data_IF_603772080047
#
_entry.id   IF_603772080047
#
_cell.length_a   1.000
_cell.length_b   1.000
_cell.length_c   1.000
_cell.angle_alpha   90.00
_cell.angle_beta   90.00
_cell.angle_gamma   90.00
#
_symmetry.space_group_name_H-M   'P 1'
#
loop_
_entity.id
_entity.type
_entity.pdbx_description
1 polymer ?
#
# COMPACT_ATOMS: atom_id res chain seq x y z
N UNK A 1 50.51 7.91 15.76
CA UNK A 1 49.35 6.72 14.95
C UNK A 1 48.17 7.28 14.56
N UNK A 2 47.79 7.30 13.27
CA UNK A 2 46.53 8.52 12.85
C UNK A 2 45.29 7.04 12.93
N UNK A 3 44.20 7.60 14.09
CA UNK A 3 43.16 6.87 13.49
C UNK A 3 42.53 6.58 12.38
N UNK A 4 42.61 5.63 11.66
CA UNK A 4 41.52 5.73 10.58
C UNK A 4 39.84 5.86 11.29
N UNK A 5 39.41 6.90 11.05
CA UNK A 5 38.40 6.94 11.44
C UNK A 5 37.53 6.15 10.49
N UNK A 6 36.94 5.34 10.64
CA UNK A 6 36.15 4.26 9.66
C UNK A 6 34.86 5.36 9.20
N UNK A 7 35.22 5.43 8.14
CA UNK A 7 34.00 6.32 7.47
C UNK A 7 32.06 5.25 7.46
N UNK A 8 31.49 5.64 8.33
CA UNK A 8 30.25 4.54 8.12
C UNK A 8 30.13 4.86 6.61
N UNK A 9 29.58 3.33 6.02
CA UNK A 9 29.09 2.59 5.08
C UNK A 9 27.60 2.21 5.42
N UNK A 10 26.56 3.18 4.21
CA UNK A 10 25.49 2.86 4.77
C UNK A 10 24.95 1.70 3.57
N UNK A 11 25.22 0.58 3.63
CA UNK A 11 25.05 -0.37 3.20
C UNK A 11 23.51 -0.92 2.97
N UNK A 12 23.14 -1.05 1.64
CA UNK A 12 21.41 -1.77 1.52
C UNK A 12 20.89 -2.23 3.00
N UNK A 13 21.67 -3.69 3.34
CA UNK A 13 21.38 -4.62 4.41
C UNK A 13 21.40 -3.22 6.16
N UNK A 14 22.17 -2.24 6.37
CA UNK A 14 21.97 -1.57 7.29
C UNK A 14 20.58 -0.86 6.86
N UNK A 15 20.19 -0.39 6.04
CA UNK A 15 19.45 0.39 5.22
C UNK A 15 17.72 0.02 5.95
N UNK A 16 17.78 -1.61 5.44
CA UNK A 16 16.67 -2.44 4.95
C UNK A 16 16.11 -3.24 6.44
N UNK A 17 17.36 -3.29 7.42
CA UNK A 17 17.93 -4.26 8.85
C UNK A 17 16.34 -3.66 9.35
N UNK A 18 15.59 -2.43 9.60
CA UNK A 18 14.67 -2.43 10.63
C UNK A 18 13.39 -2.88 10.04
N UNK A 19 12.96 -2.34 8.79
CA UNK A 19 11.92 -2.97 7.81
C UNK A 19 12.29 -4.44 7.85
N UNK A 20 13.12 -4.38 7.40
CA UNK A 20 12.91 -6.28 7.27
C UNK A 20 13.16 -7.16 9.33
N UNK A 21 13.43 -6.77 9.86
CA UNK A 21 12.96 -7.34 11.56
C UNK A 21 11.92 -7.10 11.80
N UNK A 22 11.08 -6.20 11.02
CA UNK A 22 9.39 -6.19 11.28
C UNK A 22 8.70 -6.84 10.83
N UNK A 23 8.88 -6.78 9.75
CA UNK A 23 8.10 -7.93 8.47
C UNK A 23 8.93 -9.30 9.24
N UNK A 24 9.77 -9.99 9.72
CA UNK A 24 9.48 -10.85 9.90
C UNK A 24 8.78 -11.13 11.59
N UNK A 25 8.52 -10.14 12.42
CA UNK A 25 7.48 -10.44 13.16
C UNK A 25 6.42 -10.49 13.12
N UNK A 26 5.62 -9.86 11.56
CA UNK A 26 4.40 -10.46 10.95
C UNK A 26 4.26 -11.41 9.90
N UNK A 27 4.96 -12.43 10.20
CA UNK A 27 5.68 -13.43 9.17
C UNK A 27 5.84 -13.38 8.31
N UNK A 28 6.37 -11.66 7.33
CA UNK A 28 6.70 -11.84 6.39
C UNK A 28 8.41 -11.73 6.19
N UNK A 29 8.92 -12.09 4.97
CA UNK A 29 10.24 -12.18 4.51
C UNK A 29 11.23 -13.41 5.25
N UNK A 30 10.90 -14.41 5.66
CA UNK A 30 11.17 -15.62 6.42
C UNK A 30 13.03 -15.62 5.84
N UNK A 31 13.75 -15.08 6.03
CA UNK A 31 15.12 -15.03 5.88
C UNK A 31 16.29 -15.02 6.70
N UNK A 32 16.78 -15.43 6.84
CA UNK A 32 17.97 -15.81 7.88
C UNK A 32 19.06 -14.71 7.75
N UNK A 33 19.65 -14.28 8.24
CA UNK A 33 20.92 -13.43 8.67
C UNK A 33 20.47 -11.91 8.53
N UNK A 34 19.91 -11.09 8.62
CA UNK A 34 19.21 -10.16 8.25
C UNK A 34 20.17 -9.08 9.73
N UNK A 35 20.72 -9.65 10.62
CA UNK A 35 21.72 -9.01 11.79
C UNK A 35 22.65 -9.18 11.15
N UNK A 36 23.58 -9.37 10.10
CA UNK A 36 24.84 -9.97 9.54
C UNK A 36 24.76 -8.53 8.73
N UNK A 37 26.52 -8.52 8.95
CA UNK A 37 27.01 -7.08 8.39
C UNK A 37 27.14 -7.62 6.65
N UNK A 38 27.38 -9.23 6.54
CA UNK A 38 27.95 -9.62 5.46
C UNK A 38 27.07 -10.17 4.58
N UNK A 39 26.92 -9.56 3.39
CA UNK A 39 26.02 -10.30 2.22
C UNK A 39 26.15 -11.89 1.82
N UNK A 40 27.14 -12.64 2.53
CA UNK A 40 27.01 -13.93 2.57
C UNK A 40 26.10 -15.07 3.55
N UNK A 41 25.61 -13.87 4.37
CA UNK A 41 25.21 -14.13 5.47
C UNK A 41 23.64 -14.29 5.37
N UNK A 42 22.73 -13.95 4.55
CA UNK A 42 21.75 -13.95 4.40
C UNK A 42 21.25 -14.86 3.25
N UNK A 43 20.40 -15.41 3.65
CA UNK A 43 20.11 -16.84 2.95
C UNK A 43 18.66 -17.57 3.76
N UNK A 44 17.36 -18.22 2.51
CA UNK A 44 16.99 -18.42 2.66
C UNK A 44 16.69 -20.25 2.73
N UNK A 45 16.04 -20.16 4.10
CA UNK A 45 16.01 -21.58 4.91
C UNK A 45 14.77 -22.15 4.65
N UNK A 46 14.11 -23.18 3.83
CA UNK A 46 13.00 -23.57 4.31
C UNK A 46 12.24 -23.86 5.65
N UNK A 47 13.22 -24.89 6.39
CA UNK A 47 13.06 -25.50 7.43
C UNK A 47 13.38 -24.68 8.86
N UNK A 48 13.53 -23.16 8.56
CA UNK A 48 13.16 -22.19 9.47
C UNK A 48 11.95 -22.26 10.12
N UNK A 49 11.79 -21.75 11.77
CA UNK A 49 10.96 -21.31 11.84
C UNK A 49 10.16 -20.54 12.14
N UNK A 50 10.82 -18.97 10.89
CA UNK A 50 10.42 -18.17 10.66
C UNK A 50 9.50 -18.72 9.10
N UNK A 51 9.99 -19.17 8.10
CA UNK A 51 8.88 -20.32 6.95
C UNK A 51 8.03 -21.15 7.63
N UNK A 52 7.67 -21.66 9.06
CA UNK A 52 6.86 -21.94 9.65
C UNK A 52 5.85 -21.23 10.23
N UNK A 53 6.15 -20.21 10.64
CA UNK A 53 5.54 -19.23 11.12
C UNK A 53 4.53 -18.61 9.75
N UNK A 54 5.04 -18.46 8.84
CA UNK A 54 4.73 -17.86 7.40
C UNK A 54 3.49 -18.90 6.97
N UNK A 55 3.87 -20.17 7.04
CA UNK A 55 2.79 -21.05 6.68
C UNK A 55 1.76 -21.39 7.86
N UNK A 56 1.53 -20.72 8.92
CA UNK A 56 0.56 -21.07 9.95
C UNK A 56 0.31 -19.76 9.74
N UNK A 57 0.47 -18.88 9.96
CA UNK A 57 -0.42 -17.20 9.40
C UNK A 57 -0.78 -17.25 8.16
N UNK A 58 0.11 -17.67 6.95
CA UNK A 58 -0.69 -18.30 5.75
C UNK A 58 -2.42 -19.33 5.81
N UNK A 59 -1.57 -19.85 5.99
CA UNK A 59 -3.01 -21.04 6.52
C UNK A 59 -4.36 -20.31 7.66
N UNK A 60 -3.76 -19.40 8.17
CA UNK A 60 -5.56 -19.07 9.10
C UNK A 60 -5.80 -17.43 8.26
N UNK A 61 -5.02 -17.34 7.59
CA UNK A 61 -5.48 -16.19 6.53
C UNK A 61 -6.29 -16.73 5.56
N UNK A 62 -5.68 -17.43 4.31
CA UNK A 62 -6.76 -18.98 4.22
C UNK A 62 -7.88 -18.93 4.78
N UNK A 63 -8.26 -19.48 5.77
CA UNK A 63 -9.16 -20.08 6.88
C UNK A 63 -9.92 -18.60 6.89
N UNK A 64 -9.82 -17.47 7.18
CA UNK A 64 -10.57 -16.63 7.11
C UNK A 64 -11.21 -16.00 5.83
N UNK A 65 -10.38 -16.13 4.78
CA UNK A 65 -10.71 -16.11 3.11
C UNK A 65 -11.79 -16.66 2.93
N UNK A 66 -11.94 -17.90 3.16
CA UNK A 66 -13.13 -19.01 3.04
C UNK A 66 -14.07 -18.41 4.12
N UNK A 67 -13.43 -18.13 4.98
CA UNK A 67 -14.95 -17.78 6.28
C UNK A 67 -15.82 -16.43 5.45
N UNK A 68 -15.26 -15.39 5.15
CA UNK A 68 -15.56 -14.53 4.28
C UNK A 68 -16.74 -14.71 3.16
N UNK A 69 -15.90 -15.40 2.17
CA UNK A 69 -16.28 -16.00 1.21
C UNK A 69 -17.58 -17.11 1.57
N UNK A 70 -17.44 -17.73 2.02
CA UNK A 70 -18.79 -18.48 2.59
C UNK A 70 -19.86 -17.33 3.09
N UNK A 71 -19.71 -16.63 3.96
CA UNK A 71 -20.39 -16.19 4.22
C UNK A 71 -21.41 -15.04 2.99
N UNK A 72 -20.28 -14.30 2.44
CA UNK A 72 -21.49 -13.84 1.30
C UNK A 72 -22.45 -14.85 0.05
N UNK A 73 -21.96 -16.04 0.11
CA UNK A 73 -22.68 -17.29 -0.87
C UNK A 73 -23.99 -17.38 -0.16
N UNK A 74 -23.86 -17.24 1.31
CA UNK A 74 -24.94 -17.31 2.41
C UNK A 74 -25.48 -15.92 2.60
N UNK A 75 -25.18 -15.04 2.04
CA UNK A 75 -26.10 -13.68 2.54
C UNK A 75 -26.34 -12.90 1.16
N UNK A 76 -27.17 -11.98 1.26
CA UNK A 76 -27.57 -11.33 0.02
C UNK A 76 -26.14 -10.09 -0.45
N UNK A 77 -25.62 -10.37 -1.68
CA UNK A 77 -24.32 -9.68 -1.67
C UNK A 77 -24.66 -8.21 -1.73
N UNK A 78 -23.81 -7.20 -0.69
CA UNK A 78 -23.63 -6.16 -0.54
C UNK A 78 -22.29 -5.69 -1.05
N UNK A 79 -22.12 -4.78 -1.01
CA UNK A 79 -20.88 -4.13 -1.45
C UNK A 79 -20.03 -4.54 -0.54
N UNK A 80 -20.06 -3.39 1.17
CA UNK A 80 -19.67 -3.84 2.18
C UNK A 80 -19.34 -4.85 2.50
N UNK A 81 -20.64 -6.24 2.09
CA UNK A 81 -20.01 -7.45 2.21
C UNK A 81 -18.96 -8.53 1.30
N UNK A 82 -18.46 -7.91 0.16
CA UNK A 82 -17.72 -8.12 -0.29
C UNK A 82 -16.23 -7.41 -0.18
N UNK A 83 -15.93 -5.99 0.79
CA UNK A 83 -14.75 -5.68 1.41
C UNK A 83 -13.96 -6.69 2.16
N UNK A 84 -14.23 -7.30 3.38
CA UNK A 84 -13.62 -8.48 4.27
C UNK A 84 -12.42 -9.48 3.22
N UNK A 85 -13.25 -9.17 1.92
CA UNK A 85 -13.14 -10.90 0.72
C UNK A 85 -12.11 -10.55 0.53
N UNK A 86 -11.99 -9.13 -0.45
CA UNK A 86 -10.95 -8.77 -0.88
C UNK A 86 -9.62 -8.50 0.00
N UNK A 87 -9.96 -7.81 1.30
CA UNK A 87 -8.96 -7.62 2.52
C UNK A 87 -8.23 -8.28 2.96
N UNK A 88 -8.99 -10.14 2.77
CA UNK A 88 -7.52 -11.40 3.55
C UNK A 88 -7.66 -11.98 2.35
N UNK A 89 -7.79 -11.66 1.02
CA UNK A 89 -7.43 -12.40 -0.35
C UNK A 89 -6.07 -11.63 -0.74
N UNK A 90 -6.32 -10.25 -0.76
CA UNK A 90 -4.72 -9.87 -0.83
C UNK A 90 -3.61 -9.39 0.12
N UNK A 91 -4.43 -10.09 1.54
CA UNK A 91 -3.31 -10.17 2.26
C UNK A 91 -2.64 -11.31 1.66
N UNK A 92 -3.46 -12.64 1.56
CA UNK A 92 -2.74 -13.69 1.24
C UNK A 92 -1.83 -13.87 -0.25
N UNK A 93 -2.30 -12.96 -0.59
CA UNK A 93 -1.26 -12.94 -2.34
C UNK A 93 0.18 -12.01 -1.82
N UNK A 94 -0.41 -11.39 -0.96
CA UNK A 94 0.98 -10.71 -0.45
C UNK A 94 1.82 -11.09 0.26
N UNK A 95 1.51 -11.98 1.30
CA UNK A 95 2.24 -12.78 1.93
C UNK A 95 2.91 -13.90 0.64
N UNK A 96 2.36 -14.41 0.05
CA UNK A 96 3.10 -15.22 -0.98
C UNK A 96 3.69 -14.26 -1.67
N UNK A 97 3.62 -13.53 -2.49
CA UNK A 97 4.46 -12.33 -2.93
C UNK A 97 6.02 -12.21 -2.34
N UNK A 98 5.93 -12.26 -0.86
CA UNK A 98 6.93 -11.65 -0.14
C UNK A 98 7.64 -13.22 0.22
N UNK A 99 6.80 -14.43 0.46
CA UNK A 99 7.71 -15.44 0.48
C UNK A 99 8.63 -15.99 -1.13
N UNK A 100 8.13 -15.35 -2.01
CA UNK A 100 8.49 -15.46 -3.38
C UNK A 100 9.93 -14.13 -3.20
N UNK A 101 9.91 -12.86 -2.69
CA UNK A 101 11.19 -12.22 -3.06
C UNK A 101 11.95 -12.69 -1.11
N UNK A 102 11.63 -13.32 -0.79
CA UNK A 102 12.45 -13.98 0.06
C UNK A 102 13.65 -15.51 -0.64
N UNK A 103 13.05 -15.87 -1.19
CA UNK A 103 13.72 -16.68 -1.76
C UNK A 103 14.67 -16.31 -3.14
N UNK A 104 14.27 -15.07 -3.59
CA UNK A 104 15.25 -14.62 -4.57
C UNK A 104 16.04 -13.68 -3.59
N UNK A 105 15.64 -13.13 -2.60
CA UNK A 105 16.69 -12.58 -1.44
C UNK A 105 17.99 -12.24 -1.33
N UNK A 106 18.40 -13.53 -1.03
CA UNK A 106 20.16 -13.62 -0.84
C UNK A 106 20.90 -13.49 -2.09
N UNK A 107 20.00 -13.69 -3.33
CA UNK A 107 20.98 -13.39 -4.90
C UNK A 107 20.66 -12.06 -4.67
N UNK A 108 19.92 -11.29 -4.67
CA UNK A 108 19.66 -9.62 -4.73
C UNK A 108 20.46 -9.03 -3.84
N UNK A 109 20.78 -9.29 -2.91
CA UNK A 109 21.60 -8.89 -1.56
C UNK A 109 22.88 -9.36 -1.93
N UNK A 110 23.03 -10.29 -2.39
CA UNK A 110 24.80 -10.71 -2.74
C UNK A 110 25.02 -9.36 -3.89
N UNK A 111 24.22 -9.57 -5.12
CA UNK A 111 24.70 -8.63 -5.91
C UNK A 111 24.50 -7.04 -5.55
N UNK A 112 24.02 -6.90 -4.85
CA UNK A 112 23.91 -5.35 -4.70
C UNK A 112 25.08 -5.00 -3.83
N UNK A 113 25.47 -5.84 -2.80
CA UNK A 113 26.78 -5.91 -1.70
C UNK A 113 27.81 -6.18 -2.97
N UNK A 114 28.18 -6.22 -4.10
CA UNK A 114 29.46 -6.14 -4.76
C UNK A 114 29.40 -5.12 -5.30
N UNK A 115 28.13 -4.14 -5.83
CA UNK A 115 28.00 -2.84 -6.26
C UNK A 115 27.86 -2.31 -5.56
N UNK A 116 27.84 -2.19 -4.23
CA UNK A 116 28.59 -1.32 -3.20
C UNK A 116 29.91 -1.03 -2.71
N UNK A 117 30.64 -2.47 -3.12
CA UNK A 117 32.00 -2.15 -2.95
C UNK A 117 32.37 -2.49 -4.20
N UNK A 118 32.28 -1.77 -5.19
CA UNK A 118 32.58 -0.53 -6.04
C UNK A 118 32.57 0.54 -5.98
N UNK A 119 31.72 0.82 -5.35
CA UNK A 119 31.15 2.65 -5.31
C UNK A 119 30.19 3.03 -3.95
N UNK A 120 31.14 2.53 -2.51
CA UNK A 120 30.98 2.85 -1.66
C UNK A 120 29.92 4.15 -0.99
N UNK A 121 28.66 4.13 -0.54
CA UNK A 121 27.45 5.20 -0.16
C UNK A 121 28.20 5.39 1.33
N UNK A 122 28.40 6.36 1.99
CA UNK A 122 28.94 7.01 3.37
C UNK A 122 27.49 7.31 4.06
N UNK A 123 26.10 7.81 3.34
CA UNK A 123 25.73 8.96 3.94
C UNK A 123 24.63 8.40 5.27
N UNK A 124 24.84 8.29 6.63
CA UNK A 124 23.90 7.88 7.55
C UNK A 124 22.35 8.17 7.20
N UNK A 125 22.32 9.39 6.51
CA UNK A 125 20.89 10.19 6.21
C UNK A 125 20.02 8.60 5.71
N UNK A 126 20.68 8.36 4.86
CA UNK A 126 19.38 7.40 4.02
C UNK A 126 18.74 6.13 5.34
N UNK A 127 19.69 6.20 6.77
CA UNK A 127 19.36 4.49 7.19
C UNK A 127 18.35 5.60 8.22
N UNK A 128 18.91 6.76 8.66
CA UNK A 128 17.62 7.10 9.66
C UNK A 128 16.38 7.88 8.74
N UNK A 129 16.28 7.83 7.55
CA UNK A 129 15.10 8.37 6.86
C UNK A 129 14.08 7.15 6.77
N UNK A 130 14.81 5.69 6.47
CA UNK A 130 14.29 4.45 6.31
C UNK A 130 13.81 4.53 7.71
N UNK A 131 14.61 4.14 8.99
CA UNK A 131 13.81 4.14 10.10
C UNK A 131 13.30 5.02 10.82
N UNK A 132 12.75 6.33 10.60
CA UNK A 132 12.14 7.44 10.79
C UNK A 132 10.96 7.09 9.89
N UNK A 133 10.85 6.68 8.65
CA UNK A 133 9.31 6.81 8.14
C UNK A 133 9.06 5.20 8.48
N UNK A 134 9.84 3.73 8.58
CA UNK A 134 9.37 3.18 9.51
C UNK A 134 8.47 2.83 10.46
N UNK A 135 8.67 3.61 11.46
CA UNK A 135 8.43 4.52 12.83
C UNK A 135 7.40 4.43 12.43
N UNK A 136 6.89 6.28 11.90
CA UNK A 136 5.86 7.18 11.74
C UNK A 136 4.75 5.79 10.76
N UNK A 137 5.18 5.10 10.05
CA UNK A 137 3.93 4.29 8.92
C UNK A 137 3.54 3.26 10.25
N UNK A 138 4.54 2.90 10.51
CA UNK A 138 3.54 1.76 11.48
C UNK A 138 3.19 2.48 13.05
N UNK A 139 3.36 3.30 13.66
CA UNK A 139 2.55 4.19 14.86
C UNK A 139 1.41 4.45 13.88
N UNK A 140 1.16 5.29 13.32
CA UNK A 140 0.08 5.48 12.68
C UNK A 140 -0.91 4.40 12.17
N UNK A 141 -0.44 3.15 11.66
CA UNK A 141 -1.02 1.80 11.38
C UNK A 141 -1.85 1.05 12.37
N UNK A 142 -0.69 1.43 13.38
CA UNK A 142 -1.13 0.86 15.35
C UNK A 142 -1.99 1.67 15.87
N UNK A 143 -1.93 3.25 15.43
CA UNK A 143 -3.00 4.00 15.97
C UNK A 143 -4.50 3.85 14.60
N UNK A 144 -4.41 3.82 13.73
CA UNK A 144 -5.65 2.91 13.09
C UNK A 144 -6.17 2.03 13.45
N UNK A 145 -5.49 0.75 13.43
CA UNK A 145 -6.08 -0.29 13.65
C UNK A 145 -6.64 -0.21 15.66
N UNK A 146 -6.18 0.80 16.53
CA UNK A 146 -6.88 0.99 17.54
C UNK A 146 -7.98 1.76 17.43
N UNK A 147 -8.26 2.15 16.92
CA UNK A 147 -9.39 3.26 15.98
C UNK A 147 -10.59 2.35 15.56
N UNK A 148 -9.80 1.63 15.08
CA UNK A 148 -11.04 0.10 14.20
C UNK A 148 -11.70 -0.26 15.53
N UNK A 149 -10.74 -0.74 16.30
CA UNK A 149 -10.91 -1.92 17.70
C UNK A 149 -12.28 -0.68 17.97
N UNK A 150 -11.66 0.58 18.86
CA UNK A 150 -12.77 1.28 19.84
C UNK A 150 -13.64 1.71 19.06
N UNK A 151 -13.89 2.17 18.03
CA UNK A 151 -15.22 2.47 17.16
C UNK A 151 -16.04 1.02 17.10
N UNK A 152 -15.59 -0.52 16.87
CA UNK A 152 -16.25 -1.64 16.87
C UNK A 152 -16.80 -1.93 18.28
N UNK A 153 -15.81 -1.45 19.60
CA UNK A 153 -16.51 -1.47 20.64
C UNK A 153 -17.57 -0.39 20.83
N UNK A 154 -17.45 0.50 20.77
CA UNK A 154 -18.49 1.59 20.62
C UNK A 154 -19.86 1.02 20.14
N UNK A 155 -19.66 0.30 18.68
CA UNK A 155 -20.98 -0.15 17.91
C UNK A 155 -21.29 -0.70 18.58
N UNK A 156 -20.51 -2.51 19.53
CA UNK A 156 -20.98 -3.05 20.30
C UNK A 156 -22.01 -2.65 21.36
N UNK A 157 -21.08 -1.88 22.40
CA UNK A 157 -21.89 -0.99 23.26
C UNK A 157 -23.10 -0.31 22.79
N UNK A 158 -23.62 0.27 21.68
CA UNK A 158 -24.35 0.79 21.63
C UNK A 158 -26.02 -0.20 21.31
N UNK A 159 -25.74 -1.36 20.76
CA UNK A 159 -26.16 -2.68 20.50
C UNK A 159 -26.30 -3.39 21.63
N UNK A 160 -25.48 -3.25 22.66
CA UNK A 160 -26.25 -4.05 23.86
C UNK A 160 -25.56 -3.36 25.10
N UNK A 161 -26.74 -3.15 26.06
CA UNK A 161 -26.65 -1.77 26.80
C UNK A 161 -26.38 -2.42 28.55
N UNK A 162 -26.26 -4.05 28.76
CA UNK A 162 -26.28 -3.92 30.03
C UNK A 162 -24.63 -5.59 30.34
N UNK A 163 -23.73 -5.68 29.86
CA UNK A 163 -22.85 -6.44 29.58
C UNK A 163 -21.54 -6.32 28.18
N UNK A 164 -20.50 -5.67 28.68
CA UNK A 164 -19.26 -5.88 27.29
C UNK A 164 -18.63 -6.72 27.79
N UNK A 165 -19.00 -8.06 27.20
CA UNK A 165 -18.29 -9.40 27.40
C UNK A 165 -17.32 -9.41 25.89
N UNK A 166 -16.21 -9.89 26.00
CA UNK A 166 -15.13 -10.01 25.02
C UNK A 166 -15.64 -11.48 23.76
N UNK A 167 -16.60 -11.96 24.49
CA UNK A 167 -17.41 -12.83 23.50
C UNK A 167 -18.39 -11.79 22.46
N UNK A 168 -19.00 -11.01 23.14
CA UNK A 168 -20.22 -10.13 22.25
C UNK A 168 -19.10 -8.90 21.43
N UNK A 169 -17.95 -8.66 21.81
CA UNK A 169 -17.12 -7.82 20.94
C UNK A 169 -16.68 -8.79 19.22
N UNK A 170 -16.34 -9.97 19.94
CA UNK A 170 -15.74 -10.72 18.77
C UNK A 170 -16.94 -11.61 17.77
N UNK A 171 -18.20 -11.99 18.51
CA UNK A 171 -18.83 -12.10 17.22
C UNK A 171 -19.70 -10.87 16.66
N UNK A 172 -19.84 -9.40 17.19
CA UNK A 172 -19.87 -8.72 16.45
C UNK A 172 -19.33 -7.97 15.06
N UNK A 173 -17.96 -8.32 15.58
CA UNK A 173 -16.90 -7.49 14.70
C UNK A 173 -16.18 -8.56 13.72
N UNK A 174 -16.56 -9.84 14.14
CA UNK A 174 -16.21 -11.13 12.93
C UNK A 174 -17.56 -12.39 12.41
N UNK A 175 -18.76 -11.38 11.79
CA UNK A 175 -20.05 -12.16 11.80
C UNK A 175 -19.07 -13.29 11.01
N UNK A 176 -18.15 -13.40 9.66
CA UNK A 176 -17.86 -14.01 9.10
C UNK A 176 -17.61 -15.75 9.47
N UNK A 177 -16.97 -15.55 11.09
CA UNK A 177 -16.89 -16.65 11.31
C UNK A 177 -17.68 -17.07 12.44
N UNK A 178 -18.05 -16.22 13.48
CA UNK A 178 -19.01 -16.34 14.37
C UNK A 178 -20.31 -16.76 14.69
N UNK A 179 -20.99 -16.22 12.76
CA UNK A 179 -22.00 -16.62 12.64
C UNK A 179 -22.20 -18.28 11.98
N UNK A 180 -21.19 -18.86 12.06
CA UNK A 180 -21.07 -19.97 11.73
C UNK A 180 -20.43 -21.05 12.79
N UNK A 181 -19.23 -20.73 13.21
CA UNK A 181 -18.86 -21.59 14.06
C UNK A 181 -18.76 -20.80 15.37
N UNK A 182 -19.31 -22.43 16.47
CA UNK A 182 -19.24 -22.02 18.05
C UNK A 182 -17.97 -20.99 18.27
N UNK A 183 -18.41 -20.17 19.10
CA UNK A 183 -17.16 -18.89 19.93
C UNK A 183 -16.56 -20.06 21.15
N UNK A 184 -15.37 -20.00 20.99
CA UNK A 184 -14.30 -20.15 21.76
C UNK A 184 -13.26 -19.02 21.96
N UNK A 185 -12.95 -18.73 23.15
CA UNK A 185 -11.74 -17.79 23.68
C UNK A 185 -10.39 -18.08 22.63
N UNK A 186 -9.95 -19.03 22.30
CA UNK A 186 -9.14 -19.44 21.38
C UNK A 186 -9.34 -18.95 20.07
N UNK A 187 -10.01 -19.34 19.71
CA UNK A 187 -10.66 -18.84 18.32
C UNK A 187 -11.25 -17.48 17.92
N UNK A 188 -11.51 -16.47 18.91
CA UNK A 188 -11.70 -15.63 19.42
C UNK A 188 -9.99 -14.49 18.82
N UNK A 189 -9.17 -15.01 19.71
CA UNK A 189 -7.48 -14.64 19.92
C UNK A 189 -7.41 -14.81 18.81
N UNK A 190 -7.40 -15.52 18.06
CA UNK A 190 -6.65 -15.92 17.06
C UNK A 190 -7.00 -15.16 15.79
N UNK A 191 -8.55 -15.11 15.52
CA UNK A 191 -9.62 -14.10 14.95
C UNK A 191 -8.88 -12.68 14.36
N UNK A 192 -8.93 -12.39 15.97
CA UNK A 192 -8.18 -10.90 16.39
C UNK A 192 -6.74 -10.95 16.08
N UNK A 193 -6.08 -11.35 16.19
CA UNK A 193 -4.74 -11.49 15.81
C UNK A 193 -4.14 -12.08 14.28
N UNK A 194 -5.36 -12.84 13.76
CA UNK A 194 -4.86 -12.67 12.02
C UNK A 194 -5.54 -11.22 11.60
N UNK A 195 -6.98 -10.61 12.10
CA UNK A 195 -6.89 -9.13 11.42
C UNK A 195 -5.98 -8.08 11.69
N UNK A 196 -5.52 -8.18 13.20
CA UNK A 196 -4.16 -7.36 13.05
C UNK A 196 -3.31 -7.53 12.21
N UNK A 197 -2.86 -8.70 12.01
CA UNK A 197 -1.63 -9.19 11.19
C UNK A 197 -2.08 -8.60 9.55
N UNK A 198 -3.20 -8.79 9.07
CA UNK A 198 -3.68 -8.23 7.93
C UNK A 198 -3.35 -7.27 7.42
N UNK A 199 -3.85 -6.32 8.82
CA UNK A 199 -3.59 -4.89 8.68
C UNK A 199 -2.33 -4.70 8.67
N UNK A 200 -1.27 -4.83 9.16
CA UNK A 200 0.42 -4.89 9.21
C UNK A 200 0.79 -5.46 8.09
N UNK A 201 0.16 -6.12 7.79
CA UNK A 201 1.75 -6.70 6.25
C UNK A 201 1.13 -5.85 5.32
N UNK A 202 -0.62 -4.97 5.11
CA UNK A 202 -0.91 -4.06 4.16
C UNK A 202 -0.09 -2.87 4.08
N UNK A 203 0.18 -1.94 5.53
CA UNK A 203 0.64 -1.00 5.45
C UNK A 203 2.36 -1.35 5.59
N UNK A 204 2.65 -2.72 5.56
CA UNK A 204 4.41 -3.00 5.36
C UNK A 204 4.88 -3.16 4.12
N UNK A 205 3.43 -3.69 3.03
CA UNK A 205 3.81 -3.57 1.73
C UNK A 205 3.79 -2.40 0.79
N UNK A 206 3.66 -1.18 1.76
CA UNK A 206 3.51 -0.18 1.04
C UNK A 206 5.01 0.50 1.28
N UNK A 207 5.56 0.14 3.13
CA UNK A 207 6.41 0.90 3.89
C UNK A 207 8.11 0.25 2.96
N UNK A 208 7.70 -1.06 2.51
CA UNK A 208 8.55 -2.14 1.96
C UNK A 208 9.18 -1.23 0.46
N UNK A 209 8.02 -0.70 -0.66
CA UNK A 209 8.31 -0.06 -1.31
C UNK A 209 8.67 1.06 -1.14
N UNK A 210 8.74 1.86 -0.22
CA UNK A 210 9.10 3.04 0.09
C UNK A 210 10.51 3.11 0.43
N UNK A 211 10.84 2.11 1.56
CA UNK A 211 12.67 2.28 1.81
C UNK A 211 13.35 1.62 0.63
N UNK A 212 12.64 0.25 -0.49
CA UNK A 212 13.38 0.08 -1.55
C UNK A 212 13.97 1.53 -2.53
N UNK A 213 12.98 2.22 -2.38
CA UNK A 213 12.68 3.25 -3.24
C UNK A 213 13.92 4.63 -2.52
N UNK A 214 13.54 4.41 -1.76
CA UNK A 214 14.94 5.60 -1.04
C UNK A 214 16.05 5.15 -1.34
N UNK A 215 16.22 3.70 -1.18
CA UNK A 215 17.92 2.96 -1.75
C UNK A 215 18.38 3.37 -3.25
N UNK A 216 17.38 3.06 -3.70
CA UNK A 216 17.58 3.10 -5.45
C UNK A 216 17.56 4.84 -5.54
N UNK A 217 17.02 5.61 -5.32
CA UNK A 217 16.96 6.94 -5.42
C UNK A 217 18.34 7.61 -4.95
N UNK A 218 18.77 7.29 -3.94
CA UNK A 218 19.83 7.63 -3.33
C UNK A 218 21.04 7.10 -3.81
N UNK A 219 21.10 5.94 -5.09
CA UNK A 219 21.88 5.43 -5.31
C UNK A 219 22.20 6.03 -6.71
N UNK A 220 21.13 6.45 -7.29
CA UNK A 220 20.59 7.62 -8.57
C UNK A 220 21.51 8.47 -8.22
N UNK A 221 21.11 9.36 -7.01
CA UNK A 221 21.62 10.66 -6.77
C UNK A 221 23.12 11.12 -6.50
N UNK A 222 23.43 9.43 -6.12
CA UNK A 222 25.22 9.69 -5.72
C UNK A 222 25.59 9.90 -6.88
N UNK A 223 25.26 9.22 -8.52
CA UNK A 223 25.92 9.73 -9.19
C UNK A 223 25.41 10.90 -9.72
N UNK A 224 24.07 11.41 -9.62
CA UNK A 224 23.61 12.78 -10.11
C UNK A 224 24.31 14.17 -9.72
N UNK A 225 25.33 13.76 -8.14
CA UNK A 225 26.09 14.76 -7.86
C UNK A 225 27.26 14.37 -8.47
N UNK A 226 28.31 13.96 -8.69
CA UNK A 226 29.04 13.51 -9.51
C UNK A 226 29.23 14.45 -10.62
N UNK A 227 27.81 14.56 -11.52
CA UNK A 227 26.79 15.10 -12.85
C UNK A 227 27.24 16.27 -12.53
N UNK A 228 26.26 16.77 -11.88
CA UNK A 228 25.75 18.49 -11.17
C UNK A 228 27.06 18.85 -11.05
N UNK A 229 28.02 18.61 -10.51
CA UNK A 229 29.32 19.34 -9.93
C UNK A 229 30.16 19.05 -11.29
N UNK A 230 30.09 18.28 -12.29
CA UNK A 230 30.84 18.15 -13.53
C UNK A 230 29.86 19.47 -14.72
N UNK A 231 28.63 19.82 -14.28
CA UNK A 231 27.83 20.71 -15.48
C UNK A 231 28.83 22.41 -15.76
N UNK A 232 28.85 22.14 -16.90
CA UNK A 232 29.75 23.20 -17.25
C UNK A 232 31.06 23.57 -17.74
N UNK A 233 31.72 22.38 -16.84
CA UNK A 233 33.01 22.01 -16.79
C UNK A 233 33.71 21.46 -17.67
N UNK A 234 35.13 21.49 -17.94
CA UNK A 234 35.93 21.31 -19.52
C UNK A 234 36.52 19.49 -18.73
N UNK A 235 35.95 18.68 -18.84
CA UNK A 235 36.30 17.37 -17.99
C UNK A 235 36.48 16.71 -19.12
N UNK A 236 37.39 15.79 -19.19
CA UNK A 236 37.98 14.46 -20.11
C UNK A 236 37.03 13.70 -20.60
N UNK A 237 37.26 13.15 -21.47
CA UNK A 237 36.48 11.58 -21.78
C UNK A 237 36.27 10.65 -20.85
N UNK A 238 37.49 10.50 -20.49
CA UNK A 238 37.44 9.45 -19.32
C UNK A 238 36.45 9.85 -17.49
N UNK A 239 36.53 11.02 -17.72
CA UNK A 239 35.39 11.32 -16.43
C UNK A 239 33.65 10.67 -17.01
N UNK A 240 33.62 11.23 -18.46
CA UNK A 240 32.24 10.86 -18.97
C UNK A 240 31.92 9.64 -18.92
N UNK A 241 32.89 8.48 -19.42
CA UNK A 241 33.20 7.03 -19.63
C UNK A 241 32.72 6.74 -18.03
N UNK A 242 33.51 7.01 -17.42
CA UNK A 242 33.28 6.54 -15.56
C UNK A 242 32.20 6.64 -15.06
N UNK A 243 31.53 8.02 -15.56
CA UNK A 243 30.76 8.25 -15.14
C UNK A 243 29.00 7.80 -15.20
N UNK A 244 29.22 7.46 -16.53
CA UNK A 244 28.49 6.57 -17.47
C UNK A 244 28.35 4.56 -17.05
N UNK A 245 29.32 4.33 -16.51
CA UNK A 245 29.82 3.21 -16.23
C UNK A 245 29.05 3.33 -15.06
N UNK A 246 29.51 4.15 -14.18
CA UNK A 246 28.45 4.10 -12.81
C UNK A 246 27.31 4.17 -13.27
N UNK A 247 26.20 5.21 -13.68
CA UNK A 247 24.97 4.97 -13.73
C UNK A 247 24.24 4.12 -14.22
N UNK A 248 25.37 3.25 -15.28
CA UNK A 248 24.56 1.92 -15.89
C UNK A 248 24.77 0.58 -14.81
N UNK A 249 25.33 0.72 -13.99
CA UNK A 249 25.16 0.00 -12.65
C UNK A 249 24.26 0.67 -11.99
N UNK A 250 24.18 1.85 -11.40
CA UNK A 250 23.11 1.97 -10.85
C UNK A 250 21.47 1.74 -11.15
N UNK A 251 21.72 2.11 -12.78
CA UNK A 251 20.65 1.55 -13.31
C UNK A 251 19.94 0.11 -13.86
N UNK A 252 21.16 -0.66 -14.03
CA UNK A 252 20.92 -2.13 -13.73
C UNK A 252 20.56 -2.33 -12.14
N UNK A 253 21.03 -2.32 -11.40
CA UNK A 253 20.84 -2.23 -9.89
C UNK A 253 18.74 -2.07 -10.04
N UNK A 254 18.57 -1.18 -9.89
CA UNK A 254 16.97 -0.71 -10.47
C UNK A 254 15.77 -1.72 -10.78
N UNK A 255 16.95 -2.19 -12.24
CA UNK A 255 16.00 -3.37 -12.95
C UNK A 255 16.05 -4.35 -12.40
N UNK A 256 17.27 -5.07 -11.31
CA UNK A 256 17.44 -6.11 -10.71
C UNK A 256 16.37 -6.26 -9.75
N UNK A 257 16.43 -4.80 -8.76
CA UNK A 257 15.51 -4.69 -7.57
C UNK A 257 13.71 -5.18 -8.62
N UNK A 258 13.49 -4.20 -9.43
CA UNK A 258 12.06 -4.15 -10.17
C UNK A 258 11.65 -5.63 -10.33
N UNK A 259 12.54 -6.06 -10.88
CA UNK A 259 12.39 -7.54 -11.14
C UNK A 259 11.93 -8.33 -10.01
N UNK A 260 12.68 -8.13 -8.80
CA UNK A 260 11.96 -9.06 -7.58
C UNK A 260 11.28 -8.82 -6.92
N UNK A 261 10.78 -7.40 -6.67
CA UNK A 261 9.77 -6.34 -5.94
C UNK A 261 8.30 -6.21 -6.73
N UNK A 262 8.24 -6.72 -7.89
CA UNK A 262 7.35 -5.66 -8.95
C UNK A 262 6.13 -6.19 -8.43
N UNK A 263 5.77 -7.49 -8.39
CA UNK A 263 4.70 -8.10 -7.45
C UNK A 263 4.22 -7.49 -6.18
N UNK A 264 5.00 -6.87 -5.58
CA UNK A 264 4.68 -6.04 -4.24
C UNK A 264 4.19 -4.86 -4.79
N UNK A 265 4.89 -4.32 -5.58
CA UNK A 265 4.61 -3.23 -6.10
C UNK A 265 2.73 -3.08 -6.39
N UNK A 266 2.83 -4.24 -7.75
CA UNK A 266 1.33 -4.00 -8.17
C UNK A 266 0.60 -4.27 -7.20
N UNK A 267 0.33 -5.38 -6.27
CA UNK A 267 -0.63 -5.61 -4.79
C UNK A 267 -0.59 -4.11 -4.35
N UNK A 268 0.24 -3.57 -3.90
CA UNK A 268 0.24 -2.39 -3.20
C UNK A 268 -0.39 -1.41 -3.82
N UNK A 269 0.00 -1.18 -4.74
CA UNK A 269 -1.12 0.03 -5.36
C UNK A 269 -2.82 -0.46 -5.74
N UNK A 270 -2.86 -1.93 -6.44
CA UNK A 270 -4.11 -2.29 -6.74
C UNK A 270 -4.78 -1.78 -5.10
N UNK A 271 -4.58 -2.73 -4.29
CA UNK A 271 -4.83 -2.42 -2.94
C UNK A 271 -5.16 -1.30 -2.61
N UNK A 272 -4.56 -0.35 -2.61
CA UNK A 272 -4.27 0.98 -1.89
C UNK A 272 -5.80 2.16 -2.85
N UNK A 273 -5.59 1.30 -4.45
CA UNK A 273 -6.63 2.55 -5.46
C UNK A 273 -8.24 1.99 -5.06
N UNK A 274 -8.28 0.22 -4.54
CA UNK A 274 -9.50 -0.12 -3.93
C UNK A 274 -9.95 0.61 -3.10
N UNK A 275 -8.97 0.41 -2.11
CA UNK A 275 -9.89 0.70 -0.87
C UNK A 275 -9.88 2.32 -0.57
N UNK A 276 -9.02 3.29 -1.09
CA UNK A 276 -9.33 4.60 -1.73
C UNK A 276 -10.89 5.09 -2.21
N UNK A 277 -11.27 4.25 -3.61
CA UNK A 277 -12.07 4.04 -3.84
C UNK A 277 -13.30 3.79 -3.34
N UNK A 278 -13.26 2.64 -2.48
CA UNK A 278 -14.32 2.54 -1.63
C UNK A 278 -14.54 3.20 0.01
N UNK A 279 -13.70 3.79 0.09
CA UNK A 279 -13.57 4.47 1.67
C UNK A 279 -14.42 6.13 0.78
N UNK A 280 -13.82 6.53 -0.59
CA UNK A 280 -14.10 7.69 -1.04
C UNK A 280 -16.08 7.87 -1.52
N UNK A 281 -16.25 6.28 -1.68
CA UNK A 281 -17.48 6.02 -2.38
C UNK A 281 -18.63 5.54 -0.88
N UNK A 282 -17.67 5.34 0.11
CA UNK A 282 -18.88 4.98 1.25
C UNK A 282 -18.80 6.41 2.12
N UNK A 283 -18.10 7.76 2.09
CA UNK A 283 -17.95 8.81 2.42
C UNK A 283 -19.55 9.29 1.97
N UNK A 284 -19.66 9.17 0.60
CA UNK A 284 -20.29 10.20 -0.22
C UNK A 284 -22.22 9.30 -0.53
N UNK A 285 -21.60 8.47 -0.27
CA UNK A 285 -23.38 7.16 -0.01
C UNK A 285 -23.90 7.73 1.34
N UNK A 286 -23.40 6.87 2.10
CA UNK A 286 -23.91 6.97 3.65
C UNK A 286 -23.80 8.28 4.12
N UNK A 287 -22.81 9.31 3.54
CA UNK A 287 -22.26 10.48 4.77
C UNK A 287 -21.04 10.34 5.89
N UNK A 288 -21.00 11.24 6.64
CA UNK A 288 -20.22 11.30 8.02
C UNK A 288 -21.70 10.60 8.95
N UNK A 289 -21.76 9.58 8.83
CA UNK A 289 -22.75 9.16 9.43
C UNK A 289 -22.53 8.14 9.90
N UNK A 290 -21.87 8.43 11.61
CA UNK A 290 -21.44 6.70 12.50
C UNK A 290 -22.16 5.54 12.10
N UNK A 291 -22.16 4.90 11.54
CA UNK A 291 -22.80 3.40 11.41
C UNK A 291 -23.15 2.87 13.21
N UNK A 292 -24.05 3.02 13.28
CA UNK A 292 -24.74 2.19 14.35
C UNK A 292 -26.06 1.67 14.18
N UNK A 293 -25.97 0.47 12.56
CA UNK A 293 -27.12 -0.07 12.59
C UNK A 293 -27.30 -0.68 13.22
N UNK A 294 -27.67 -0.53 14.53
CA UNK A 294 -28.77 -1.48 15.29
C UNK A 294 -30.07 -1.86 15.11
N UNK A 295 -30.52 -2.73 14.27
CA UNK A 295 -31.94 -3.02 13.86
C UNK A 295 -33.25 -3.00 15.45
N UNK A 296 -33.48 -1.90 15.64
CA UNK A 296 -35.01 -2.02 16.39
C UNK A 296 -34.71 -2.06 17.89
N UNK A 297 -34.21 -0.50 18.37
CA UNK A 297 -34.16 -1.03 20.11
C UNK A 297 -33.63 0.73 20.40
N UNK A 298 -34.17 1.07 21.35
CA UNK A 298 -34.00 2.81 21.76
C UNK A 298 -32.53 2.55 22.22
N UNK A 299 -31.82 3.99 21.37
CA UNK A 299 -30.64 4.35 21.57
C UNK A 299 -29.86 4.51 23.20
N UNK A 300 -29.83 3.74 23.98
CA UNK A 300 -29.02 3.71 25.23
C UNK A 300 -27.88 4.74 24.74
N UNK A 301 -28.34 5.40 25.74
CA UNK A 301 -27.14 7.02 26.14
C UNK A 301 -25.85 6.66 26.52
N UNK A 302 -24.79 5.69 26.09
CA UNK A 302 -23.36 5.62 26.93
C UNK A 302 -22.72 5.52 25.51
N UNK A 303 -22.34 6.85 24.72
CA UNK A 303 -21.13 7.23 23.90
C UNK A 303 -19.96 7.46 24.96
N UNK A 304 -18.82 6.38 24.55
CA UNK A 304 -17.93 6.73 25.35
C UNK A 304 -17.04 7.72 24.76
N UNK A 305 -17.28 8.23 23.62
CA UNK A 305 -16.66 9.59 23.10
C UNK A 305 -17.71 10.36 22.52
N UNK A 306 -19.11 10.49 22.73
CA UNK A 306 -20.15 11.34 22.56
C UNK A 306 -20.98 11.07 21.03
N UNK A 307 -20.11 9.89 20.50
CA UNK A 307 -20.88 9.22 18.84
C UNK A 307 -20.17 9.38 18.30
N UNK A 308 -18.75 10.50 18.22
CA UNK A 308 -18.16 10.69 17.28
C UNK A 308 -16.99 9.37 16.50
N UNK A 309 -17.16 8.46 17.49
CA UNK A 309 -16.03 7.66 17.35
C UNK A 309 -15.75 6.70 15.97
N UNK A 310 -16.81 6.63 14.87
CA UNK A 310 -16.94 6.09 13.55
C UNK A 310 -16.60 7.34 13.06
N UNK A 311 -16.75 8.27 13.12
CA UNK A 311 -16.81 9.17 12.04
C UNK A 311 -14.85 9.66 12.10
N UNK A 312 -14.90 9.67 13.61
CA UNK A 312 -13.25 9.98 13.96
C UNK A 312 -12.48 8.71 13.45
N UNK A 313 -12.42 7.51 13.43
CA UNK A 313 -12.39 6.60 12.70
C UNK A 313 -11.86 6.56 11.54
N UNK A 314 -12.96 6.53 10.65
CA UNK A 314 -13.53 6.90 9.25
C UNK A 314 -12.38 7.68 8.70
N UNK A 315 -12.52 8.85 9.33
CA UNK A 315 -11.77 10.26 8.59
C UNK A 315 -10.20 9.84 8.80
N UNK A 316 -9.57 9.72 10.11
CA UNK A 316 -8.11 9.21 10.20
C UNK A 316 -7.87 8.00 9.03
N UNK A 317 -8.54 7.21 9.21
CA UNK A 317 -8.25 6.20 8.24
C UNK A 317 -8.41 6.43 6.85
N UNK A 318 -9.55 7.19 6.05
CA UNK A 318 -9.21 7.37 4.48
C UNK A 318 -8.23 8.61 4.39
N UNK A 319 -7.39 9.49 5.36
CA UNK A 319 -6.26 10.74 5.57
C UNK A 319 -5.26 9.68 5.48
N UNK A 320 -4.95 8.80 6.62
CA UNK A 320 -4.03 8.65 6.40
C UNK A 320 -3.49 6.91 5.42
N UNK A 321 -4.68 6.22 4.71
CA UNK A 321 -4.65 6.30 3.15
C UNK A 321 -4.28 6.67 2.34
N UNK A 322 -4.70 7.52 2.28
CA UNK A 322 -4.21 8.71 1.01
C UNK A 322 -3.20 9.15 1.27
N UNK A 323 -2.73 9.84 2.27
CA UNK A 323 -1.41 10.42 2.51
C UNK A 323 0.03 9.08 2.53
N UNK A 324 -0.16 7.37 2.75
CA UNK A 324 0.51 6.59 2.77
C UNK A 324 0.33 5.93 1.33
N UNK A 325 -0.69 6.38 0.19
CA UNK A 325 -0.66 5.94 -0.87
C UNK A 325 -0.13 6.90 -1.74
N UNK A 326 -0.34 8.23 -1.64
CA UNK A 326 0.42 9.51 -2.18
C UNK A 326 2.10 9.12 -1.39
N UNK A 327 2.43 9.12 -0.36
CA UNK A 327 3.54 9.00 -0.35
C UNK A 327 4.60 7.65 -0.86
N UNK A 328 3.99 6.34 -0.68
CA UNK A 328 4.74 5.42 -1.27
C UNK A 328 4.48 5.63 -3.49
N UNK A 329 3.56 6.17 -3.89
CA UNK A 329 3.79 6.87 -4.89
C UNK A 329 4.83 7.83 -5.53
N UNK A 330 4.44 8.71 -4.41
CA UNK A 330 5.53 9.98 -4.72
C UNK A 330 7.23 9.67 -4.99
N UNK A 331 7.00 8.89 -3.94
CA UNK A 331 8.86 8.07 -3.49
C UNK A 331 9.17 7.17 -4.27
N UNK A 332 8.23 6.13 -4.90
CA UNK A 332 9.21 5.78 -5.98
C UNK A 332 9.03 5.90 -7.35
N UNK A 333 8.10 7.21 -7.33
CA UNK A 333 8.78 7.69 -8.81
C UNK A 333 10.09 9.01 -8.78
N UNK A 334 10.62 9.22 -7.52
CA UNK A 334 11.95 9.78 -6.87
C UNK A 334 12.94 8.70 -8.24
N UNK A 335 12.73 7.32 -8.19
CA UNK A 335 13.39 6.56 -9.27
C UNK A 335 13.44 7.09 -10.55
N UNK A 336 12.64 7.31 -10.96
CA UNK A 336 12.47 7.93 -12.14
C UNK A 336 12.51 8.80 -12.60
N UNK A 337 12.67 9.97 -11.73
CA UNK A 337 13.10 11.65 -11.50
C UNK A 337 14.25 11.61 -11.63
N UNK A 338 15.00 11.14 -10.65
CA UNK A 338 16.69 10.84 -10.31
C UNK A 338 17.29 10.05 -11.63
N UNK A 339 16.82 9.20 -12.06
CA UNK A 339 17.24 8.58 -13.57
C UNK A 339 17.25 9.21 -14.89
N UNK A 340 16.65 10.26 -14.46
CA UNK A 340 16.59 11.11 -15.91
C UNK A 340 17.76 12.73 -15.54
N UNK A 341 17.92 13.06 -14.81
CA UNK A 341 18.89 14.12 -14.18
C UNK A 341 19.89 14.36 -15.34
N UNK A 342 20.55 13.17 -15.30
CA UNK A 342 21.42 13.48 -16.34
C UNK A 342 21.62 13.97 -17.86
N UNK A 343 20.28 13.62 -17.77
CA UNK A 343 20.16 14.33 -19.59
C UNK A 343 20.39 15.69 -20.03
N UNK A 344 19.67 16.93 -18.56
CA UNK A 344 20.09 18.06 -18.86
C UNK A 344 21.77 18.26 -18.60
N UNK A 345 22.02 17.71 -17.53
CA UNK A 345 23.28 17.88 -17.14
C UNK A 345 24.25 17.99 -18.37
N UNK A 346 24.04 16.77 -19.28
CA UNK A 346 24.78 15.88 -20.87
C UNK A 346 24.81 16.86 -22.01
N UNK A 347 22.67 17.44 -22.23
CA UNK A 347 23.04 18.54 -23.12
C UNK A 347 23.96 20.15 -22.61
N UNK A 348 24.27 20.24 -21.60
CA UNK A 348 25.14 21.40 -21.09
C UNK A 348 26.37 21.44 -21.09
N UNK A 349 27.09 20.16 -21.53
CA UNK A 349 28.41 20.22 -21.83
C UNK A 349 28.98 20.85 -22.93
N UNK A 350 30.21 22.16 -22.70
CA UNK A 350 30.48 22.72 -23.55
C UNK A 350 30.96 21.74 -25.20
N UNK A 351 31.00 22.42 -26.31
CA UNK A 351 31.45 21.96 -27.52
C UNK A 351 32.42 21.41 -27.60
N UNK A 352 34.12 22.41 -27.06
CA UNK A 352 35.58 21.40 -27.00
C UNK A 352 35.10 20.45 -26.56
N UNK A 353 34.61 19.73 -25.33
CA UNK A 353 34.78 18.69 -24.64
C UNK A 353 33.73 17.67 -24.97
N UNK A 354 32.96 17.94 -25.63
CA UNK A 354 31.56 17.18 -26.09
C UNK A 354 32.47 16.25 -26.78
N UNK A 355 32.51 14.90 -26.04
CA UNK A 355 33.11 13.12 -27.01
C UNK A 355 31.98 12.45 -27.14
N UNK A 356 32.33 11.11 -27.97
CA UNK A 356 31.47 10.00 -28.08
C UNK A 356 30.89 9.82 -26.98
N UNK A 357 32.06 9.55 -25.81
CA UNK A 357 31.09 9.05 -24.16
C UNK A 357 29.84 9.90 -23.97
N UNK A 358 29.42 11.09 -24.23
CA UNK A 358 28.49 12.24 -24.01
C UNK A 358 27.62 11.63 -24.68
N UNK A 359 27.61 11.66 -26.05
CA UNK A 359 26.77 11.20 -26.43
C UNK A 359 26.12 9.82 -26.20
N UNK A 360 26.80 8.84 -26.15
CA UNK A 360 26.07 7.34 -25.42
C UNK A 360 25.67 7.82 -24.37
N UNK A 361 26.11 8.17 -23.51
CA UNK A 361 25.50 8.24 -22.03
C UNK A 361 23.85 9.46 -22.36
N UNK A 362 24.00 10.23 -22.93
CA UNK A 362 22.48 10.63 -23.59
C UNK A 362 21.59 9.74 -24.28
N UNK A 363 22.13 8.81 -24.98
CA UNK A 363 21.43 7.78 -25.78
C UNK A 363 21.12 6.97 -24.88
N UNK A 364 21.81 6.48 -23.98
CA UNK A 364 21.16 5.46 -22.55
C UNK A 364 20.31 6.17 -21.75
N UNK A 365 20.19 7.18 -21.52
CA UNK A 365 19.47 7.66 -20.78
C UNK A 365 17.85 7.92 -21.16
N UNK A 366 17.96 8.94 -22.52
CA UNK A 366 16.98 8.74 -23.21
C UNK A 366 16.29 7.75 -24.05
N UNK A 367 17.06 6.30 -23.76
CA UNK A 367 16.49 5.53 -24.64
C UNK A 367 15.99 4.49 -24.35
N UNK A 368 16.10 4.08 -22.46
CA UNK A 368 15.18 3.39 -21.62
C UNK A 368 14.42 3.95 -20.79
N UNK A 369 13.38 3.71 -20.09
CA UNK A 369 12.86 3.94 -19.15
C UNK A 369 12.97 3.70 -17.94
N UNK A 370 13.88 4.04 -17.23
CA UNK A 370 14.42 3.58 -16.02
C UNK A 370 13.25 4.46 -14.73
N UNK A 371 12.57 3.23 -14.22
CA UNK A 371 11.57 3.43 -13.40
C UNK A 371 11.61 1.63 -12.19
N UNK A 372 10.49 2.19 -11.32
CA UNK A 372 9.91 0.93 -10.81
C UNK A 372 8.51 0.20 -11.40
N UNK A 373 8.13 -0.68 -11.53
CA UNK A 373 7.22 -1.29 -12.42
C UNK A 373 6.22 -2.14 -11.32
N UNK A 374 4.76 -1.92 -11.62
CA UNK A 374 3.96 -2.84 -11.06
C UNK A 374 3.67 -3.95 -12.07
N UNK A 375 4.31 -5.25 -12.11
CA UNK A 375 4.67 -6.66 -13.16
C UNK A 375 4.55 -6.15 -14.58
N UNK A 376 5.27 -5.12 -15.10
CA UNK A 376 5.42 -4.32 -16.08
C UNK A 376 4.38 -3.85 -16.84
N UNK A 377 3.04 -3.77 -16.06
CA UNK A 377 1.70 -3.06 -16.82
C UNK A 377 2.14 -1.90 -16.74
N UNK A 378 2.57 -1.29 -15.80
CA UNK A 378 2.76 0.61 -15.53
C UNK A 378 4.45 0.40 -14.85
N UNK A 379 4.50 1.56 -15.13
CA UNK A 379 5.63 2.15 -14.47
C UNK A 379 5.42 3.33 -13.36
N UNK A 380 5.59 3.83 -12.15
CA UNK A 380 5.39 4.49 -11.79
C UNK A 380 6.62 6.07 -11.74
N UNK A 381 5.95 6.92 -12.06
CA UNK A 381 6.03 8.52 -12.51
C UNK A 381 5.05 8.97 -11.94
N UNK A 382 5.63 10.36 -12.08
CA UNK A 382 4.35 11.37 -11.39
C UNK A 382 3.48 11.57 -12.04
N UNK A 383 3.74 10.84 -13.61
CA UNK A 383 2.58 11.41 -14.45
C UNK A 383 1.39 10.61 -14.55
N UNK A 384 1.66 9.32 -14.21
CA UNK A 384 0.76 7.82 -13.88
C UNK A 384 0.02 8.71 -12.51
N UNK A 385 1.11 8.92 -10.87
CA UNK A 385 0.20 9.16 -9.58
C UNK A 385 -0.77 10.56 -10.44
N UNK A 386 -0.65 11.69 -11.10
CA UNK A 386 -1.31 13.03 -11.38
C UNK A 386 -2.80 12.04 -11.99
N UNK A 387 -2.62 10.84 -13.32
CA UNK A 387 -3.26 10.47 -13.82
C UNK A 387 -4.58 9.63 -13.14
N UNK A 388 -3.91 8.80 -12.19
CA UNK A 388 -4.94 7.72 -10.82
C UNK A 388 -5.88 9.24 -10.37
N UNK A 389 -4.70 10.43 -9.50
CA UNK A 389 -5.55 10.88 -8.78
C UNK A 389 -6.62 11.92 -10.01
N UNK A 390 -6.59 11.94 -10.86
CA UNK A 390 -7.58 12.54 -11.86
C UNK A 390 -8.63 11.86 -12.17
N UNK A 391 -8.44 10.55 -12.42
CA UNK A 391 -8.94 9.53 -12.39
C UNK A 391 -9.98 9.20 -11.28
N UNK A 392 -9.38 9.26 -10.09
CA UNK A 392 -10.80 9.19 -8.89
C UNK A 392 -11.32 10.54 -8.53
N UNK A 393 -10.92 11.53 -8.69
CA UNK A 393 -11.14 13.00 -8.64
C UNK A 393 -12.85 12.73 -9.73
N UNK A 394 -12.44 12.74 -11.00
CA UNK A 394 -13.31 12.43 -12.30
C UNK A 394 -14.57 11.37 -11.77
N UNK A 395 -14.08 10.20 -11.60
CA UNK A 395 -14.91 9.32 -10.70
C UNK A 395 -16.12 9.53 -9.79
N UNK A 396 -15.41 9.84 -8.60
CA UNK A 396 -16.10 10.73 -7.51
C UNK A 396 -17.16 11.76 -7.87
N UNK A 397 -16.78 12.70 -8.66
CA UNK A 397 -17.73 14.33 -9.46
C UNK A 397 -18.74 13.21 -10.30
N UNK A 398 -18.49 12.47 -11.19
CA UNK A 398 -19.37 11.91 -11.69
C UNK A 398 -20.42 11.06 -10.68
N UNK A 399 -20.27 10.23 -9.85
CA UNK A 399 -20.93 9.72 -8.46
C UNK A 399 -21.78 10.78 -7.92
N UNK A 400 -21.25 11.41 -7.69
CA UNK A 400 -22.20 12.43 -7.04
C UNK A 400 -23.32 12.96 -7.68
N UNK A 401 -23.05 13.37 -8.85
CA UNK A 401 -23.68 14.25 -9.77
C UNK A 401 -24.77 13.24 -9.82
N UNK A 402 -24.31 11.68 -10.31
CA UNK A 402 -25.84 11.03 -10.32
C UNK A 402 -26.69 10.56 -8.80
N UNK A 403 -25.91 10.76 -7.90
CA UNK A 403 -26.76 10.36 -6.96
C UNK A 403 -27.41 11.90 -6.50
N UNK A 404 -27.10 13.03 -6.70
CA UNK A 404 -28.00 14.28 -6.29
C UNK A 404 -28.73 14.89 -7.22
N UNK A 405 -29.53 13.77 -8.37
CA UNK A 405 -30.78 13.55 -9.39
C UNK A 405 -31.65 13.74 -8.25
N UNK A 406 -32.46 14.56 -8.02
CA UNK A 406 -33.51 14.02 -6.70
C UNK A 406 -35.02 13.16 -7.93
N UNK A 407 -35.39 12.30 -7.36
CA UNK A 407 -36.77 11.40 -7.95
C UNK A 407 -37.35 12.52 -8.02
N UNK A 408 -38.39 12.42 -9.37
CA UNK A 408 -39.02 12.81 -10.03
C UNK A 408 -40.39 13.77 -9.37
N UNK A 409 -40.98 14.59 -8.85
CA UNK A 409 -41.48 15.52 -8.35
C UNK A 409 -43.28 14.91 -8.52
N UNK A 410 -43.50 14.23 -7.24
CA UNK A 410 -45.07 14.09 -7.74
C UNK A 410 -45.98 14.32 -8.11
N UNK A 411 -45.97 13.78 -9.20
CA UNK A 411 -47.65 14.66 -9.96
C UNK A 411 -48.75 13.95 -9.36
N UNK A 412 -49.23 14.81 -8.25
CA UNK A 412 -50.48 14.79 -7.70
C UNK A 412 -51.98 14.63 -8.63
N UNK A 413 -51.77 13.38 -8.82
CA UNK A 413 -53.13 12.45 -9.94
C UNK A 413 -54.42 13.39 -9.06
N UNK A 414 -54.76 14.65 -9.28
CA UNK A 414 -56.44 14.87 -8.90
C UNK A 414 -56.81 14.07 -9.65
N UNK A 415 -58.10 13.17 -8.97
CA UNK A 415 -58.85 12.58 -9.81
C UNK A 415 -60.15 13.35 -10.93
N UNK A 416 -59.67 13.14 -12.49
CA UNK A 416 -60.76 13.90 -13.18
C UNK A 416 -61.61 12.88 -13.39
N UNK A 417 -62.75 12.81 -12.80
CA UNK A 417 -64.21 12.02 -13.42
C UNK A 417 -64.49 12.07 -14.26
N UNK A 418 -64.34 11.45 -15.03
CA UNK A 418 -64.49 10.84 -16.66
C UNK A 418 -66.08 10.84 -16.41
N UNK A 419 -67.11 11.14 -16.93
CA UNK A 419 -68.63 10.87 -16.64
C UNK A 419 -68.82 10.37 -18.35
N UNK A 420 -68.78 9.32 -18.28
CA UNK A 420 -69.22 8.60 -19.49
C UNK A 420 -70.71 8.03 -19.28
N UNK A 421 -71.63 8.64 -19.68
CA UNK A 421 -73.15 8.25 -19.80
C UNK A 421 -72.76 7.76 -21.44
N UNK A 422 -73.49 6.51 -21.63
CA UNK A 422 -73.66 5.84 -22.42
C UNK A 422 -75.11 5.88 -22.43
N UNK A 423 -75.40 5.62 -23.73
CA UNK A 423 -76.56 5.62 -24.48
C UNK A 423 -77.33 4.75 -25.15
N UNK A 424 -77.99 3.90 -23.90
CA UNK A 424 -79.08 2.62 -24.19
C UNK A 424 -79.84 2.89 -25.66
N UNK A 425 -79.83 2.25 -26.49
CA UNK A 425 -80.48 2.24 -28.15
C UNK A 425 -81.02 0.26 -27.45
N UNK A 426 -82.36 0.33 -27.09
CA UNK A 426 -83.04 -0.24 -28.37
C UNK A 426 -84.88 -0.81 -27.87
N UNK A 427 -85.70 -0.23 -28.84
CA UNK A 427 -86.76 -1.19 -29.37
C UNK A 427 -87.69 -1.35 -28.31
N UNK A 428 -88.69 -0.43 -28.53
CA UNK A 428 -90.59 -0.53 -28.25
C UNK A 428 -90.97 -1.92 -28.37
N UNK A 429 -91.97 -2.38 -27.29
CA UNK A 429 -93.44 -2.75 -27.29
C UNK A 429 -93.62 -2.30 -26.00
#
# INVERSE_FOLDING_TARGET
MGQKVEKYVASFQVCLRTTLVIGQLFSLLPVNGVWSKKASDVKFVWASWKCTYLFLSLLGQIFITVMCIHKVLHSTSSLNGTTPIIFYSTTCVTMLLFLKVARMWPTLVKEIARIEDLDPYHNKSLVNKCNATCAIVLSLALLEHVLSLLSAIAGTMACISNELSYRHFVKHFYPWVFNFLPYTFWLGILTQFLHFQSTFIWNFSDLFVICMSYYLTARLDHVNQKLLNAQGKYLPEVFWRTTREDYGRAVQLVRRVDEVISGIIFISFANNLFFICLQLFNTLEDGIKGQAECDNREKGKTNLLGGYEAALYFLFSLFYLIARSVSVSLIASQVNTASTVPAPVLYDVPSPVYCVEVQRFLDQVNGDKVALSGLQFFSITKGLLLTVAGTIVTYELVMFQFNATPSTPDITTTPISLNITTPVFNLNT
#
